data_IF_716327423028
#
_entry.id   IF_716327423028
#
_cell.length_a   1.000
_cell.length_b   1.000
_cell.length_c   1.000
_cell.angle_alpha   90.00
_cell.angle_beta   90.00
_cell.angle_gamma   90.00
#
_symmetry.space_group_name_H-M   'P 1'
#
loop_
_entity.id
_entity.type
_entity.pdbx_description
1 polymer ?
#
# COMPACT_ATOMS: atom_id res chain seq x y z
N UNK A 1 116.82 -8.19 -22.02
CA UNK A 1 117.00 -7.86 -23.52
C UNK A 1 117.46 -6.09 -22.99
N UNK A 2 118.24 -5.62 -23.44
CA UNK A 2 118.45 -3.81 -22.97
C UNK A 2 117.83 -3.42 -23.90
N UNK A 3 116.71 -2.24 -23.32
CA UNK A 3 115.65 -1.13 -24.30
C UNK A 3 116.50 -0.30 -24.74
N UNK A 4 116.19 0.33 -26.48
CA UNK A 4 116.95 1.02 -27.09
C UNK A 4 117.89 2.11 -25.75
N UNK A 5 117.22 2.75 -24.95
CA UNK A 5 117.73 4.03 -24.02
C UNK A 5 118.97 2.92 -23.57
N UNK A 6 118.99 2.31 -23.21
CA UNK A 6 120.49 1.27 -22.82
C UNK A 6 121.49 1.15 -23.68
N UNK A 7 121.29 0.64 -24.49
CA UNK A 7 122.03 0.68 -25.57
C UNK A 7 122.62 1.95 -26.53
N UNK A 8 121.85 2.94 -26.39
CA UNK A 8 122.44 4.02 -26.42
C UNK A 8 123.50 4.97 -25.84
N UNK A 9 122.90 4.76 -24.46
CA UNK A 9 123.98 4.92 -23.15
C UNK A 9 125.31 4.14 -23.37
N UNK A 10 125.31 2.90 -24.10
CA UNK A 10 126.64 2.14 -24.35
C UNK A 10 127.30 2.72 -25.31
N UNK A 11 127.10 3.71 -25.95
CA UNK A 11 127.89 4.24 -27.07
C UNK A 11 127.70 3.33 -28.39
N UNK A 12 126.35 2.30 -28.11
CA UNK A 12 126.35 1.68 -30.07
C UNK A 12 125.32 2.23 -30.90
N UNK A 13 126.00 1.85 -32.05
CA UNK A 13 125.02 2.54 -32.95
C UNK A 13 123.30 2.28 -33.43
N UNK A 14 122.64 2.75 -32.52
CA UNK A 14 120.71 2.70 -32.50
C UNK A 14 120.54 2.94 -33.70
N UNK A 15 120.03 2.36 -34.85
CA UNK A 15 118.99 3.28 -36.04
C UNK A 15 117.79 3.57 -35.40
N UNK A 16 117.85 4.89 -35.57
CA UNK A 16 117.00 5.66 -35.28
C UNK A 16 115.70 5.03 -36.82
N UNK A 17 114.50 3.93 -36.51
CA UNK A 17 113.71 4.00 -37.33
C UNK A 17 112.70 2.76 -36.43
N UNK A 18 111.88 2.90 -35.60
CA UNK A 18 110.40 3.35 -36.44
C UNK A 18 109.63 3.78 -34.75
N UNK A 19 109.31 5.33 -35.06
CA UNK A 19 107.89 5.98 -34.94
C UNK A 19 107.21 4.76 -35.41
N UNK A 20 106.71 3.93 -35.35
CA UNK A 20 105.23 2.49 -35.93
C UNK A 20 104.72 3.82 -36.71
N UNK A 21 104.75 4.23 -38.15
CA UNK A 21 104.17 5.42 -39.09
C UNK A 21 103.22 4.14 -39.61
N UNK A 22 102.54 3.45 -39.32
CA UNK A 22 101.26 3.29 -39.54
C UNK A 22 100.40 4.11 -38.78
N UNK A 23 100.53 5.42 -39.57
CA UNK A 23 99.72 6.81 -39.47
C UNK A 23 98.48 6.51 -39.42
N UNK A 24 97.70 5.22 -39.63
CA UNK A 24 96.37 4.58 -39.08
C UNK A 24 96.11 4.48 -37.73
N UNK A 25 97.05 3.99 -37.16
CA UNK A 25 96.72 3.17 -35.91
C UNK A 25 97.05 4.68 -34.51
N UNK A 26 97.87 5.48 -34.60
CA UNK A 26 97.99 6.67 -33.70
C UNK A 26 96.85 7.42 -34.20
N UNK A 27 96.61 7.82 -35.86
CA UNK A 27 95.65 8.78 -36.07
C UNK A 27 93.63 7.37 -35.46
N UNK A 28 93.93 6.59 -35.58
CA UNK A 28 92.38 6.14 -35.10
C UNK A 28 92.30 5.97 -33.56
N UNK A 29 93.65 5.73 -32.86
CA UNK A 29 93.16 5.96 -31.54
C UNK A 29 93.15 7.81 -31.26
N UNK A 30 93.73 8.36 -31.81
CA UNK A 30 93.50 9.85 -31.48
C UNK A 30 91.85 10.28 -31.89
N UNK A 31 91.89 9.80 -33.35
CA UNK A 31 90.53 9.99 -34.22
C UNK A 31 89.41 9.44 -32.93
N UNK A 32 89.38 8.38 -32.40
CA UNK A 32 89.03 7.33 -30.97
C UNK A 32 88.69 8.01 -29.75
N UNK A 33 89.59 8.80 -29.40
CA UNK A 33 89.58 9.68 -28.25
C UNK A 33 88.86 11.02 -28.56
N UNK A 34 89.28 11.41 -30.01
CA UNK A 34 88.68 13.00 -30.30
C UNK A 34 86.98 12.33 -30.57
N UNK A 35 86.86 11.40 -30.78
CA UNK A 35 85.18 10.88 -31.17
C UNK A 35 84.76 10.70 -29.80
N UNK A 36 85.67 10.14 -29.09
CA UNK A 36 85.13 9.98 -27.77
C UNK A 36 84.77 11.22 -26.56
N UNK A 37 85.52 11.99 -27.30
CA UNK A 37 85.84 13.57 -26.30
C UNK A 37 84.70 14.00 -27.19
N UNK A 38 84.19 14.27 -28.27
CA UNK A 38 83.01 14.64 -28.70
C UNK A 38 81.78 14.41 -28.76
N UNK A 39 82.18 12.92 -28.54
CA UNK A 39 80.61 12.18 -27.83
C UNK A 39 80.27 12.40 -26.29
N UNK A 40 81.31 13.14 -25.68
CA UNK A 40 80.78 12.87 -23.97
C UNK A 40 81.23 14.52 -23.42
N UNK A 41 82.25 15.63 -24.53
CA UNK A 41 82.25 16.60 -24.14
C UNK A 41 82.25 17.87 -24.66
N UNK A 42 82.49 17.48 -26.29
CA UNK A 42 82.45 18.78 -27.38
C UNK A 42 80.71 18.02 -28.64
N UNK A 43 79.91 18.66 -28.29
CA UNK A 43 79.04 19.42 -29.18
C UNK A 43 78.67 17.97 -30.29
N UNK A 44 78.65 16.57 -30.01
CA UNK A 44 77.55 15.79 -30.47
C UNK A 44 76.03 16.53 -30.85
N UNK A 45 75.24 16.10 -31.85
CA UNK A 45 74.67 17.14 -32.46
C UNK A 45 72.86 16.68 -32.05
N UNK A 46 72.56 16.13 -30.94
CA UNK A 46 71.11 16.20 -30.43
C UNK A 46 70.80 17.20 -30.33
N UNK A 47 71.55 18.54 -30.23
CA UNK A 47 70.98 20.08 -30.70
C UNK A 47 70.43 20.79 -32.22
N UNK A 48 71.39 18.99 -33.56
CA UNK A 48 71.36 19.92 -34.95
C UNK A 48 70.28 19.39 -35.10
N UNK A 49 68.99 17.95 -34.78
CA UNK A 49 68.43 17.59 -35.43
C UNK A 49 67.21 18.19 -35.38
N UNK A 50 66.59 18.85 -36.75
CA UNK A 50 65.19 19.62 -36.47
C UNK A 50 63.95 18.70 -36.16
N UNK A 51 63.85 17.66 -35.87
CA UNK A 51 62.68 16.81 -36.07
C UNK A 51 62.98 15.75 -34.69
N UNK A 52 64.09 16.71 -33.68
CA UNK A 52 64.15 16.16 -32.16
C UNK A 52 63.19 15.64 -32.00
N UNK A 53 62.81 14.83 -30.87
CA UNK A 53 61.76 14.51 -30.20
C UNK A 53 61.75 15.42 -28.76
N UNK A 54 61.28 16.43 -28.51
CA UNK A 54 61.41 17.19 -27.65
C UNK A 54 61.58 17.04 -25.85
N UNK A 55 61.43 15.97 -25.84
CA UNK A 55 62.14 15.62 -24.23
C UNK A 55 62.86 14.43 -24.48
N UNK A 56 63.86 13.88 -23.82
CA UNK A 56 64.64 12.41 -22.91
C UNK A 56 63.27 11.74 -22.73
N UNK A 57 63.50 10.55 -23.13
CA UNK A 57 62.30 9.37 -22.99
C UNK A 57 61.59 9.46 -21.45
N UNK A 58 60.33 10.32 -21.47
CA UNK A 58 59.93 9.88 -20.34
C UNK A 58 59.96 8.30 -19.63
N UNK A 59 60.57 8.12 -18.83
CA UNK A 59 61.32 6.79 -17.70
C UNK A 59 60.64 5.60 -18.63
N UNK A 60 62.07 4.74 -19.18
CA UNK A 60 61.91 3.68 -19.80
C UNK A 60 60.78 3.17 -20.09
N UNK A 61 60.12 3.52 -21.05
CA UNK A 61 58.51 2.56 -20.83
C UNK A 61 57.34 3.68 -20.77
N UNK A 62 57.37 5.01 -20.59
CA UNK A 62 56.13 6.17 -20.22
C UNK A 62 55.82 6.35 -21.19
N UNK A 63 54.93 6.42 -21.68
CA UNK A 63 54.16 7.12 -23.23
C UNK A 63 53.06 7.92 -22.14
N UNK A 64 53.19 9.54 -22.47
CA UNK A 64 52.58 10.81 -22.21
C UNK A 64 51.38 11.18 -23.24
N UNK A 65 50.56 11.87 -23.42
CA UNK A 65 49.73 12.39 -23.41
C UNK A 65 49.65 12.82 -25.51
N UNK A 66 51.20 13.72 -25.48
CA UNK A 66 51.33 14.27 -26.37
C UNK A 66 51.86 12.88 -27.80
N UNK A 67 52.12 11.82 -27.15
CA UNK A 67 52.74 10.66 -27.84
C UNK A 67 51.41 9.74 -28.34
N UNK A 68 49.95 9.99 -27.59
CA UNK A 68 48.95 9.53 -28.20
C UNK A 68 47.99 10.60 -28.76
N UNK A 69 48.18 10.52 -30.42
CA UNK A 69 47.28 11.30 -31.35
C UNK A 69 45.47 10.72 -30.88
N UNK A 70 45.07 11.84 -31.26
CA UNK A 70 43.36 11.39 -31.19
C UNK A 70 43.37 10.23 -31.81
N UNK A 71 42.17 9.55 -31.14
CA UNK A 71 42.14 7.91 -31.71
C UNK A 71 42.94 7.11 -31.87
N UNK A 72 44.11 7.22 -31.33
CA UNK A 72 44.97 6.12 -31.51
C UNK A 72 44.70 4.98 -30.94
N UNK A 73 44.29 4.98 -29.98
CA UNK A 73 43.98 3.93 -28.94
C UNK A 73 42.28 3.48 -29.19
N UNK A 74 42.06 2.97 -30.19
CA UNK A 74 40.72 2.07 -30.78
C UNK A 74 40.47 0.64 -29.96
N UNK A 75 39.26 -0.07 -29.88
CA UNK A 75 38.76 -0.82 -29.25
C UNK A 75 39.68 -2.51 -29.59
N UNK A 76 40.17 -2.25 -31.08
CA UNK A 76 41.09 -3.77 -31.38
C UNK A 76 42.57 -2.97 -30.72
N UNK A 77 42.70 -2.45 -30.36
CA UNK A 77 44.21 -2.03 -29.45
C UNK A 77 44.22 -2.64 -28.10
N UNK A 78 42.72 -2.85 -27.73
CA UNK A 78 42.83 -2.92 -26.25
C UNK A 78 42.58 -4.32 -25.82
N UNK A 79 43.19 -5.04 -25.61
CA UNK A 79 43.00 -6.94 -25.24
C UNK A 79 41.50 -6.55 -24.44
N UNK A 80 40.85 -7.58 -24.61
CA UNK A 80 39.98 -7.84 -23.99
C UNK A 80 40.12 -8.25 -22.57
N UNK A 81 38.69 -8.02 -21.59
CA UNK A 81 38.78 -7.84 -20.18
C UNK A 81 40.23 -7.16 -19.35
N UNK A 82 40.74 -6.06 -20.26
CA UNK A 82 42.07 -5.19 -19.74
C UNK A 82 41.24 -4.23 -18.30
N UNK A 83 40.48 -4.07 -19.29
CA UNK A 83 39.48 -2.75 -18.54
C UNK A 83 39.04 -2.97 -17.37
N UNK A 84 39.41 -2.79 -16.11
CA UNK A 84 38.65 -3.02 -14.78
C UNK A 84 38.03 -2.07 -14.35
N UNK A 85 37.13 -2.34 -13.42
CA UNK A 85 36.29 -1.28 -12.65
C UNK A 85 37.41 -0.12 -11.79
N UNK A 86 38.68 -0.32 -11.69
CA UNK A 86 39.68 0.50 -11.16
C UNK A 86 40.08 1.32 -12.47
N UNK A 87 39.84 1.04 -13.62
CA UNK A 87 40.28 1.62 -14.87
C UNK A 87 39.10 2.81 -15.28
N UNK A 88 37.92 2.60 -14.20
CA UNK A 88 37.10 3.16 -14.79
C UNK A 88 37.04 4.87 -14.00
N UNK A 89 37.05 6.16 -14.13
CA UNK A 89 36.45 6.94 -12.93
C UNK A 89 35.26 6.91 -13.02
N UNK A 90 34.61 7.38 -11.13
CA UNK A 90 33.60 7.18 -10.77
C UNK A 90 33.00 7.90 -12.08
N UNK A 91 31.32 7.63 -12.57
CA UNK A 91 30.07 8.59 -13.06
C UNK A 91 31.37 8.46 -14.70
N UNK A 92 32.02 7.92 -15.08
CA UNK A 92 32.48 7.99 -16.55
C UNK A 92 31.73 7.24 -17.30
N UNK A 93 31.01 6.41 -17.35
CA UNK A 93 29.65 5.98 -17.99
C UNK A 93 28.39 6.33 -17.20
N UNK A 94 28.05 7.31 -18.43
CA UNK A 94 26.74 7.58 -18.66
C UNK A 94 26.00 7.08 -19.26
N UNK A 95 24.26 7.56 -19.92
CA UNK A 95 23.81 7.44 -20.80
C UNK A 95 23.77 7.04 -21.99
N UNK A 96 24.60 8.14 -22.72
CA UNK A 96 25.16 7.72 -24.01
C UNK A 96 26.36 6.21 -23.93
N UNK A 97 26.63 6.15 -23.42
CA UNK A 97 27.18 4.80 -23.49
C UNK A 97 27.57 3.77 -22.93
N UNK A 98 25.66 3.45 -22.55
CA UNK A 98 24.58 2.42 -22.35
C UNK A 98 24.00 2.10 -23.28
N UNK A 99 24.01 1.57 -24.19
CA UNK A 99 22.95 0.91 -25.41
C UNK A 99 21.50 0.42 -24.99
N UNK A 100 20.61 0.41 -25.56
CA UNK A 100 19.27 0.21 -24.82
C UNK A 100 19.49 -1.54 -24.71
N UNK A 101 18.72 -1.75 -23.38
CA UNK A 101 18.83 -2.93 -23.24
C UNK A 101 19.67 -3.47 -22.73
N UNK A 102 21.02 -3.12 -23.10
CA UNK A 102 22.67 -3.71 -22.58
C UNK A 102 22.34 -3.76 -21.30
N UNK A 103 21.78 -3.54 -20.34
CA UNK A 103 21.57 -4.13 -19.01
C UNK A 103 20.31 -4.53 -18.31
N UNK A 104 20.38 -5.89 -18.39
CA UNK A 104 19.28 -7.23 -18.28
C UNK A 104 19.37 -7.37 -16.87
N UNK A 105 18.28 -8.41 -16.65
CA UNK A 105 18.04 -8.35 -15.21
C UNK A 105 19.63 -10.09 -14.77
N UNK A 106 20.26 -10.35 -15.51
CA UNK A 106 21.94 -10.91 -14.91
C UNK A 106 22.39 -9.95 -14.53
N UNK A 107 22.30 -8.42 -15.12
CA UNK A 107 23.23 -6.92 -14.65
C UNK A 107 23.16 -7.19 -13.16
N UNK A 108 21.47 -7.22 -12.73
CA UNK A 108 21.11 -6.65 -11.58
C UNK A 108 20.62 -7.21 -10.71
N UNK A 109 21.50 -7.28 -9.46
CA UNK A 109 21.64 -8.44 -8.16
C UNK A 109 20.68 -8.66 -7.42
N UNK A 110 20.06 -9.65 -7.19
CA UNK A 110 18.98 -9.36 -6.02
C UNK A 110 18.98 -8.18 -5.80
N UNK A 111 18.14 -7.75 -5.17
CA UNK A 111 17.37 -6.48 -3.92
C UNK A 111 18.17 -4.91 -4.74
N UNK A 112 18.66 -5.03 -5.74
CA UNK A 112 19.56 -3.95 -5.97
C UNK A 112 18.91 -2.72 -6.45
N UNK A 113 17.44 -3.06 -6.74
CA UNK A 113 16.60 -1.46 -7.21
C UNK A 113 15.32 -1.79 -5.81
N UNK A 114 15.63 -0.38 -5.08
CA UNK A 114 15.03 -0.12 -3.74
C UNK A 114 13.90 0.71 -4.25
N UNK A 115 13.34 1.53 -3.09
CA UNK A 115 12.28 2.61 -3.49
C UNK A 115 12.37 3.57 -4.38
N UNK A 116 13.48 4.07 -4.06
CA UNK A 116 14.40 5.40 -4.77
C UNK A 116 14.08 5.02 -6.60
N UNK A 117 14.39 3.78 -6.34
CA UNK A 117 14.29 3.53 -7.65
C UNK A 117 13.21 3.26 -8.70
N UNK A 118 12.31 3.30 -8.17
CA UNK A 118 10.67 2.82 -8.30
C UNK A 118 10.19 4.52 -8.44
N UNK A 119 9.74 4.95 -9.68
CA UNK A 119 9.01 5.87 -9.27
C UNK A 119 7.18 5.80 -9.36
N UNK A 120 6.54 7.04 -8.72
CA UNK A 120 5.17 6.82 -8.39
C UNK A 120 4.30 6.18 -9.66
N UNK A 121 3.80 4.78 -9.62
CA UNK A 121 3.06 4.52 -10.48
C UNK A 121 3.89 3.48 -11.58
N UNK A 122 4.86 3.36 -11.25
CA UNK A 122 5.66 2.32 -12.06
C UNK A 122 5.99 0.93 -11.76
N UNK A 123 4.67 0.49 -11.18
CA UNK A 123 4.13 -0.56 -10.27
C UNK A 123 3.00 -0.95 -10.59
N UNK A 124 2.50 -1.47 -11.58
CA UNK A 124 1.18 -1.31 -11.96
C UNK A 124 0.21 -3.00 -12.08
N UNK A 125 -0.60 -3.51 -12.21
CA UNK A 125 -1.79 -4.70 -12.32
C UNK A 125 -1.01 -5.95 -12.59
N UNK A 126 -0.29 -5.36 -14.01
CA UNK A 126 0.24 -6.76 -14.91
C UNK A 126 1.76 -6.95 -14.62
N UNK A 127 1.87 -5.91 -13.87
CA UNK A 127 3.73 -6.53 -12.94
C UNK A 127 3.38 -6.73 -11.58
N UNK A 128 2.77 -6.70 -11.26
CA UNK A 128 2.70 -7.74 -10.03
C UNK A 128 1.88 -9.04 -9.90
N UNK A 129 2.43 -10.43 -9.97
CA UNK A 129 2.24 -11.67 -10.29
C UNK A 129 1.13 -12.03 -9.17
N UNK A 130 0.10 -12.94 -9.78
CA UNK A 130 -0.71 -13.50 -8.34
C UNK A 130 0.14 -13.77 -7.05
N UNK A 131 -0.68 -13.38 -5.83
CA UNK A 131 0.43 -13.46 -4.78
C UNK A 131 1.14 -12.31 -4.63
N UNK A 132 1.34 -11.38 -5.39
CA UNK A 132 2.72 -10.87 -5.11
C UNK A 132 2.35 -9.77 -3.77
N UNK A 133 1.49 -9.62 -3.52
CA UNK A 133 0.92 -8.80 -2.37
C UNK A 133 0.20 -9.50 -1.26
N UNK A 134 1.06 -10.10 -0.37
CA UNK A 134 1.02 -11.36 0.86
C UNK A 134 -0.34 -10.31 1.70
N UNK A 135 -0.76 -11.09 2.14
CA UNK A 135 -1.03 -10.40 3.66
C UNK A 135 -0.22 -10.04 4.89
N UNK A 136 -0.98 -8.79 5.17
CA UNK A 136 0.17 -7.51 5.96
C UNK A 136 1.03 -6.74 5.33
N UNK A 137 1.39 -6.65 4.20
CA UNK A 137 1.82 -5.95 3.24
C UNK A 137 1.24 -4.69 2.42
N UNK A 138 0.02 -4.39 2.89
CA UNK A 138 -0.86 -3.63 2.81
C UNK A 138 -0.94 -3.03 4.12
N UNK A 139 -0.43 -1.42 3.93
CA UNK A 139 -0.58 -0.48 5.34
C UNK A 139 -1.81 -0.85 5.76
N UNK A 140 -2.22 -0.18 6.99
CA UNK A 140 -3.26 0.00 7.45
C UNK A 140 -4.37 1.05 6.84
N UNK A 141 -5.55 1.01 6.51
CA UNK A 141 -6.43 2.27 5.24
C UNK A 141 -5.70 2.31 4.27
N UNK A 142 -5.44 1.35 3.68
CA UNK A 142 -4.58 1.82 2.27
C UNK A 142 -5.56 1.22 1.38
N UNK A 143 -6.69 0.87 1.77
CA UNK A 143 -7.78 0.20 0.92
C UNK A 143 -9.06 0.43 0.88
N UNK A 144 -9.49 1.37 0.41
CA UNK A 144 -11.08 2.19 0.16
C UNK A 144 -11.67 1.17 -0.69
N UNK A 145 -12.94 2.39 -0.66
CA UNK A 145 -13.96 1.88 -1.71
C UNK A 145 -13.81 1.76 -3.26
N UNK A 146 -12.68 2.73 -3.04
CA UNK A 146 -12.20 3.37 -5.00
C UNK A 146 -11.33 2.06 -5.67
N UNK A 147 -10.94 0.83 -4.72
CA UNK A 147 -10.15 0.05 -4.90
C UNK A 147 -10.31 -0.93 -4.87
N UNK A 148 -11.89 -1.21 -3.93
CA UNK A 148 -13.16 -2.59 -4.13
C UNK A 148 -13.57 -2.58 -5.08
N UNK A 149 -13.77 -2.91 -6.13
CA UNK A 149 -14.50 -3.60 -7.17
C UNK A 149 -16.33 -3.91 -6.76
N UNK A 150 -17.24 -4.03 -6.98
CA UNK A 150 -18.81 -4.53 -7.22
C UNK A 150 -17.84 -6.25 -7.11
N UNK A 151 -18.34 -6.52 -5.61
CA UNK A 151 -17.58 -8.09 -5.69
C UNK A 151 -16.46 -8.81 -5.18
N UNK A 152 -15.48 -7.71 -4.87
CA UNK A 152 -13.85 -7.53 -4.50
C UNK A 152 -14.13 -8.18 -3.78
N UNK A 153 -15.20 -8.10 -2.31
CA UNK A 153 -14.85 -8.71 -1.02
C UNK A 153 -16.33 -9.88 -1.20
N UNK A 154 -16.08 -10.65 -0.83
CA UNK A 154 -17.94 -12.18 -0.99
C UNK A 154 -17.56 -12.68 0.25
N UNK A 155 -18.77 -13.05 1.20
CA UNK A 155 -18.90 -13.82 1.90
C UNK A 155 -18.19 -14.59 2.32
N UNK A 156 -17.30 -15.77 1.85
CA UNK A 156 -16.03 -16.00 2.06
C UNK A 156 -14.69 -15.21 2.07
N UNK A 157 -14.80 -14.35 2.20
CA UNK A 157 -13.65 -13.46 2.95
C UNK A 157 -13.79 -12.26 4.03
N UNK A 158 -14.68 -12.22 4.29
CA UNK A 158 -15.43 -11.66 5.11
C UNK A 158 -15.17 -12.91 6.97
N UNK A 159 -14.93 -12.27 7.80
CA UNK A 159 -15.04 -12.70 8.99
C UNK A 159 -16.67 -13.96 9.21
N UNK A 160 -16.17 -14.92 9.99
CA UNK A 160 -17.38 -15.92 9.95
C UNK A 160 -18.06 -14.97 11.14
N UNK A 161 -17.48 -14.16 12.17
CA UNK A 161 -18.20 -13.41 13.39
C UNK A 161 -19.42 -12.54 12.27
N UNK A 162 -19.57 -12.55 11.47
CA UNK A 162 -20.63 -11.59 10.26
C UNK A 162 -21.08 -12.94 10.08
N UNK A 163 -22.35 -13.56 9.95
CA UNK A 163 -23.36 -14.62 9.79
C UNK A 163 -24.09 -14.27 8.48
N UNK A 164 -23.79 -14.41 7.28
CA UNK A 164 -24.79 -14.61 6.30
C UNK A 164 -25.48 -15.49 5.89
N UNK A 165 -26.65 -15.81 5.28
CA UNK A 165 -27.61 -16.61 4.94
C UNK A 165 -27.14 -16.86 3.88
N UNK A 166 -27.53 -17.53 2.96
CA UNK A 166 -27.27 -18.34 1.80
C UNK A 166 -27.41 -17.25 0.42
N UNK A 167 -28.20 -16.10 1.26
CA UNK A 167 -28.37 -15.36 0.12
C UNK A 167 -27.65 -13.79 0.15
N UNK A 168 -26.86 -14.19 1.00
CA UNK A 168 -25.37 -13.21 1.51
C UNK A 168 -26.30 -11.74 2.39
N UNK A 169 -26.67 -11.81 3.42
CA UNK A 169 -27.71 -11.39 4.62
C UNK A 169 -27.37 -11.28 5.63
N UNK A 170 -27.05 -10.24 6.44
CA UNK A 170 -26.78 -10.69 7.74
C UNK A 170 -28.08 -10.42 8.96
N UNK A 171 -28.56 -12.18 9.16
CA UNK A 171 -29.88 -12.60 9.90
C UNK A 171 -29.80 -13.68 10.09
N UNK A 172 -29.27 -15.02 9.63
CA UNK A 172 -29.07 -16.06 10.17
C UNK A 172 -29.40 -16.46 11.12
N UNK A 173 -27.90 -15.86 11.84
CA UNK A 173 -27.50 -16.27 12.99
C UNK A 173 -28.96 -15.33 14.06
N UNK A 174 -29.97 -14.43 13.69
CA UNK A 174 -30.49 -14.46 14.65
C UNK A 174 -31.67 -15.12 14.96
N UNK A 175 -32.25 -16.03 14.24
CA UNK A 175 -33.06 -17.53 14.09
C UNK A 175 -32.61 -18.33 15.05
N UNK A 176 -31.80 -18.46 14.87
CA UNK A 176 -31.05 -20.06 15.60
C UNK A 176 -30.24 -19.97 16.86
N UNK A 177 -30.15 -18.60 17.30
CA UNK A 177 -29.53 -18.34 18.39
C UNK A 177 -30.89 -18.41 19.57
N UNK A 178 -31.19 -19.29 20.28
CA UNK A 178 -32.03 -18.89 21.81
C UNK A 178 -30.88 -17.76 22.67
N UNK A 179 -31.79 -16.60 22.79
CA UNK A 179 -31.08 -15.78 23.75
C UNK A 179 -31.75 -16.32 25.46
N UNK A 180 -30.32 -16.43 25.90
CA UNK A 180 -30.16 -16.61 27.58
C UNK A 180 -29.52 -15.13 28.19
N UNK A 181 -30.58 -15.06 29.26
CA UNK A 181 -30.63 -13.64 30.48
C UNK A 181 -31.45 -13.42 30.00
N UNK A 182 -31.24 -11.78 30.61
CA UNK A 182 -31.60 -10.49 30.27
C UNK A 182 -32.16 -9.93 29.04
N UNK A 183 -33.31 -9.74 28.38
CA UNK A 183 -33.32 -9.20 27.11
C UNK A 183 -34.28 -8.09 26.63
N UNK A 184 -34.05 -7.44 25.61
CA UNK A 184 -34.12 -6.25 25.20
C UNK A 184 -35.09 -6.53 23.88
N UNK A 185 -36.57 -5.93 23.99
CA UNK A 185 -36.93 -6.18 22.58
C UNK A 185 -36.24 -4.87 21.99
N UNK A 186 -36.56 -5.42 20.61
CA UNK A 186 -35.67 -4.26 19.48
C UNK A 186 -36.35 -3.27 18.84
N UNK A 187 -36.47 -2.43 18.61
CA UNK A 187 -37.33 -1.98 17.26
C UNK A 187 -36.44 -1.13 16.28
N UNK A 188 -36.64 -0.91 15.05
CA UNK A 188 -36.44 -0.24 14.33
C UNK A 188 -37.07 1.28 14.06
N UNK A 189 -36.31 1.64 14.07
CA UNK A 189 -36.44 3.50 13.34
C UNK A 189 -36.53 3.79 12.45
N UNK A 190 -37.58 5.15 11.80
CA UNK A 190 -37.34 5.18 10.57
C UNK A 190 -36.67 5.63 9.49
N UNK A 191 -35.39 5.23 10.13
CA UNK A 191 -33.95 5.55 9.55
C UNK A 191 -33.17 4.57 9.40
N UNK A 192 -33.88 3.02 9.56
CA UNK A 192 -33.54 2.00 9.63
C UNK A 192 -32.61 1.11 10.89
N UNK A 193 -32.53 2.02 11.79
CA UNK A 193 -31.51 1.78 13.06
C UNK A 193 -32.13 1.08 14.07
N UNK A 194 -31.58 -0.19 14.59
CA UNK A 194 -31.78 -0.74 15.29
C UNK A 194 -31.80 -0.02 16.64
N UNK A 195 -32.59 -0.08 17.68
CA UNK A 195 -32.94 0.44 18.58
C UNK A 195 -33.28 -0.39 20.02
N UNK A 196 -33.03 0.12 21.28
CA UNK A 196 -33.41 -0.59 22.18
C UNK A 196 -34.55 -0.23 22.86
N UNK A 197 -35.75 -1.04 22.92
CA UNK A 197 -37.24 -0.76 23.70
C UNK A 197 -36.98 -0.15 25.14
N UNK A 198 -36.16 1.14 25.78
CA UNK A 198 -36.44 1.34 26.89
C UNK A 198 -37.26 1.83 27.60
N UNK A 199 -37.71 1.41 28.85
CA UNK A 199 -39.31 2.30 29.30
C UNK A 199 -38.74 2.42 31.12
N UNK A 200 -37.49 2.82 31.10
CA UNK A 200 -37.08 3.25 32.72
C UNK A 200 -37.38 4.73 33.15
N UNK A 201 -37.89 5.06 33.86
CA UNK A 201 -37.91 6.44 34.07
C UNK A 201 -36.81 7.23 34.05
N UNK A 202 -35.55 6.99 34.06
CA UNK A 202 -34.21 7.64 33.83
C UNK A 202 -34.02 7.92 32.23
N UNK A 203 -34.84 7.56 31.75
CA UNK A 203 -34.64 7.98 30.02
C UNK A 203 -36.01 8.59 29.59
N UNK A 204 -36.57 8.92 30.58
CA UNK A 204 -37.90 9.26 30.06
C UNK A 204 -38.45 10.54 30.62
N UNK A 205 -38.90 11.79 29.91
CA UNK A 205 -39.11 12.92 30.95
C UNK A 205 -40.78 13.54 30.44
N UNK A 206 -41.16 14.44 31.64
CA UNK A 206 -42.52 15.01 30.87
C UNK A 206 -43.71 13.62 31.10
N UNK A 207 -43.83 12.69 31.65
CA UNK A 207 -44.39 11.69 32.05
C UNK A 207 -45.66 12.33 32.72
N UNK A 208 -46.95 11.92 31.71
CA UNK A 208 -48.29 12.89 32.28
C UNK A 208 -49.51 11.14 31.69
N UNK A 209 -50.35 11.48 32.71
CA UNK A 209 -51.34 10.28 33.12
C UNK A 209 -51.64 10.50 30.97
N UNK A 210 -52.24 9.82 30.54
CA UNK A 210 -53.00 9.63 29.35
C UNK A 210 -54.24 8.32 29.60
N UNK A 211 -54.85 9.03 29.33
CA UNK A 211 -56.81 8.07 29.03
C UNK A 211 -57.37 8.20 27.84
N UNK A 212 -57.06 6.66 27.18
CA UNK A 212 -57.72 6.33 26.41
C UNK A 212 -59.31 5.94 26.48
N UNK A 213 -60.11 6.64 25.47
CA UNK A 213 -61.33 6.11 25.74
C UNK A 213 -61.62 4.91 25.31
N UNK A 214 -62.23 3.75 26.40
CA UNK A 214 -62.65 2.21 26.15
C UNK A 214 -62.99 1.91 24.86
N UNK A 215 -64.12 3.28 24.57
CA UNK A 215 -65.41 2.77 23.20
C UNK A 215 -64.45 3.03 21.58
N UNK A 216 -63.33 4.13 21.85
CA UNK A 216 -62.38 3.99 20.85
C UNK A 216 -61.98 2.54 20.40
N UNK A 217 -61.24 2.03 21.47
CA UNK A 217 -60.44 0.60 21.26
C UNK A 217 -61.48 -0.23 20.99
N UNK A 218 -63.08 -0.26 21.52
CA UNK A 218 -63.85 -1.57 21.73
C UNK A 218 -64.29 -1.16 19.52
N UNK A 219 -63.79 0.05 19.28
CA UNK A 219 -64.35 0.33 18.02
C UNK A 219 -64.03 -0.73 16.52
N UNK A 220 -62.78 -0.54 16.87
CA UNK A 220 -61.75 -1.31 16.05
C UNK A 220 -61.83 -2.91 15.59
N UNK A 221 -61.83 -2.19 14.39
CA UNK A 221 -62.57 -3.89 13.58
C UNK A 221 -61.32 -4.66 12.95
N UNK A 222 -60.98 -5.83 13.62
CA UNK A 222 -59.96 -6.68 12.94
C UNK A 222 -60.65 -7.00 11.33
N UNK A 223 -59.67 -7.48 10.49
CA UNK A 223 -59.85 -7.38 9.33
C UNK A 223 -58.84 -8.73 8.99
N UNK A 224 -59.20 -9.29 7.91
CA UNK A 224 -58.26 -10.28 6.84
C UNK A 224 -57.45 -9.48 5.85
N UNK A 225 -56.46 -9.41 5.39
CA UNK A 225 -56.52 -8.78 3.82
C UNK A 225 -55.15 -9.73 3.57
N UNK A 226 -54.55 -9.44 2.21
CA UNK A 226 -53.71 -9.74 0.98
C UNK A 226 -53.06 -8.60 1.15
N UNK A 227 -51.53 -9.16 1.07
CA UNK A 227 -50.77 -8.20 0.24
C UNK A 227 -50.88 -8.39 -1.39
N UNK A 228 -50.65 -6.96 -2.07
CA UNK A 228 -50.78 -6.33 -3.03
C UNK A 228 -49.62 -7.40 -4.12
N UNK A 229 -48.38 -7.76 -3.36
CA UNK A 229 -47.45 -8.58 -4.11
C UNK A 229 -47.17 -9.46 -3.54
N UNK A 230 -48.04 -10.06 -2.29
CA UNK A 230 -47.80 -11.83 -2.28
C UNK A 230 -48.26 -12.79 -3.09
N UNK A 231 -46.63 -13.25 -3.79
CA UNK A 231 -47.10 -14.79 -4.75
C UNK A 231 -48.46 -15.42 -4.38
N UNK A 232 -47.62 -15.72 -2.77
CA UNK A 232 -48.44 -17.12 -2.14
C UNK A 232 -49.64 -16.68 -2.00
N UNK A 233 -50.22 -15.01 -2.01
CA UNK A 233 -51.34 -15.12 -1.85
C UNK A 233 -51.61 -15.48 -0.15
N UNK A 234 -50.82 -15.22 0.60
CA UNK A 234 -51.96 -15.54 1.95
C UNK A 234 -52.60 -14.93 2.64
N UNK A 235 -53.81 -15.32 3.62
CA UNK A 235 -54.22 -13.95 4.58
C UNK A 235 -53.82 -14.07 5.75
N UNK A 236 -53.23 -12.57 5.64
CA UNK A 236 -53.21 -12.45 7.36
C UNK A 236 -54.21 -12.01 7.44
N UNK A 237 -54.11 -11.79 8.97
CA UNK A 237 -54.98 -11.51 10.02
C UNK A 237 -55.02 -10.21 11.21
N UNK A 238 -55.38 -8.63 11.08
CA UNK A 238 -54.79 -7.51 11.74
C UNK A 238 -55.62 -6.26 11.80
N UNK A 239 -55.38 -5.02 11.89
CA UNK A 239 -55.96 -3.83 11.67
C UNK A 239 -55.58 -3.11 10.42
N UNK A 240 -56.34 -1.96 10.30
CA UNK A 240 -55.34 -1.68 8.86
C UNK A 240 -55.57 0.09 9.46
N UNK A 241 -54.32 0.85 9.47
CA UNK A 241 -53.48 1.87 10.15
C UNK A 241 -54.37 3.04 10.41
N UNK A 242 -54.63 3.35 8.66
CA UNK A 242 -55.59 4.06 8.73
C UNK A 242 -56.86 4.40 9.12
N UNK A 243 -57.54 3.02 9.52
CA UNK A 243 -58.77 2.91 10.43
C UNK A 243 -58.45 3.33 11.89
N UNK A 244 -57.45 2.76 12.49
CA UNK A 244 -56.92 2.98 13.66
C UNK A 244 -56.44 4.36 14.08
N UNK A 245 -55.53 5.00 13.11
CA UNK A 245 -55.61 6.63 13.08
C UNK A 245 -56.95 7.38 13.21
N UNK A 246 -58.04 7.16 12.65
CA UNK A 246 -59.11 7.48 12.24
C UNK A 246 -60.41 7.30 13.02
N UNK A 247 -60.22 5.80 13.70
CA UNK A 247 -60.80 5.68 15.27
C UNK A 247 -60.19 6.85 16.29
N UNK A 248 -59.26 7.32 16.82
CA UNK A 248 -59.30 8.32 16.98
C UNK A 248 -57.56 7.73 18.14
N UNK A 249 -56.70 7.08 17.94
CA UNK A 249 -55.33 6.12 18.21
C UNK A 249 -54.30 6.56 17.31
N UNK A 250 -53.97 7.59 16.90
CA UNK A 250 -53.13 8.27 16.65
C UNK A 250 -51.65 7.87 17.00
N UNK A 251 -51.52 7.32 18.37
CA UNK A 251 -50.64 7.18 19.05
C UNK A 251 -49.52 5.47 18.97
N UNK A 252 -50.62 4.90 18.42
CA UNK A 252 -50.25 3.22 18.17
C UNK A 252 -50.38 3.15 16.35
N UNK A 253 -50.30 4.29 15.74
CA UNK A 253 -49.60 4.12 14.31
C UNK A 253 -48.07 4.62 14.21
N UNK A 254 -47.74 4.16 13.11
CA UNK A 254 -46.69 4.16 12.47
C UNK A 254 -45.90 5.11 11.50
N UNK A 255 -45.20 6.18 11.57
CA UNK A 255 -45.24 7.19 10.29
C UNK A 255 -44.03 6.49 9.49
N UNK A 256 -44.43 6.97 8.19
CA UNK A 256 -42.89 6.98 7.44
C UNK A 256 -42.93 7.99 6.20
N UNK A 257 -42.22 8.35 5.69
CA UNK A 257 -42.18 10.01 4.79
C UNK A 257 -43.73 10.66 4.53
N UNK A 258 -43.55 11.24 5.91
CA UNK A 258 -45.29 12.12 6.33
C UNK A 258 -46.61 11.39 5.81
N UNK A 259 -46.50 9.78 6.07
CA UNK A 259 -47.59 8.86 5.63
C UNK A 259 -47.85 7.86 6.57
N UNK A 260 -48.98 7.16 6.88
CA UNK A 260 -49.06 6.31 7.56
C UNK A 260 -48.68 5.72 6.92
N UNK A 261 -48.03 4.38 7.95
CA UNK A 261 -47.08 3.40 7.55
C UNK A 261 -47.59 2.34 8.52
N UNK A 262 -47.95 2.04 9.16
CA UNK A 262 -48.20 0.69 9.81
C UNK A 262 -48.81 1.10 11.37
N UNK A 263 -49.12 -0.36 12.41
CA UNK A 263 -49.40 -0.40 13.77
C UNK A 263 -48.66 -0.51 14.15
N UNK A 264 -48.44 -0.22 15.63
CA UNK A 264 -47.60 -0.53 17.04
C UNK A 264 -48.49 -1.59 17.48
N UNK A 265 -48.42 -2.96 17.03
CA UNK A 265 -49.29 -3.96 17.72
C UNK A 265 -48.55 -4.29 18.99
N UNK A 266 -47.34 -3.72 19.73
CA UNK A 266 -46.89 -4.28 21.19
C UNK A 266 -47.18 -3.37 21.95
N UNK A 267 -48.16 -1.74 21.17
CA UNK A 267 -48.92 -1.05 21.98
C UNK A 267 -50.49 -0.83 22.39
N UNK A 268 -50.57 -2.00 21.52
CA UNK A 268 -52.34 -1.70 21.46
C UNK A 268 -53.23 -2.85 22.79
N UNK A 269 -52.05 -3.40 23.27
CA UNK A 269 -51.95 -4.05 25.01
C UNK A 269 -52.07 -3.31 25.73
N UNK A 270 -51.14 -1.95 25.85
CA UNK A 270 -50.90 -1.32 26.57
C UNK A 270 -52.72 -0.14 26.46
N UNK A 271 -52.93 -0.01 25.18
CA UNK A 271 -54.38 0.92 25.03
C UNK A 271 -55.59 0.18 25.68
N UNK A 272 -55.71 -1.16 25.56
CA UNK A 272 -56.75 -2.06 25.90
C UNK A 272 -56.96 -2.37 27.68
N UNK A 273 -55.34 -1.33 28.42
CA UNK A 273 -55.77 -1.37 29.77
C UNK A 273 -57.24 -0.57 30.15
N UNK A 274 -57.60 0.45 29.38
CA UNK A 274 -58.43 1.35 29.31
C UNK A 274 -60.03 0.83 29.66
N UNK A 275 -59.99 -0.30 28.23
CA UNK A 275 -61.02 -1.16 28.44
C UNK A 275 -61.28 -2.13 29.32
N UNK A 276 -60.08 -2.58 29.96
CA UNK A 276 -60.00 -3.33 31.33
C UNK A 276 -60.42 -2.78 32.06
N UNK A 277 -60.05 -1.93 32.66
CA UNK A 277 -60.49 -0.65 33.65
C UNK A 277 -62.07 -0.30 33.77
N UNK A 278 -62.42 0.26 32.62
CA UNK A 278 -63.80 0.47 32.77
C UNK A 278 -64.76 -0.61 32.88
N UNK A 279 -64.34 -1.90 32.08
CA UNK A 279 -65.15 -3.38 32.23
C UNK A 279 -64.94 -3.56 34.58
N UNK A 280 -64.26 -3.51 34.79
CA UNK A 280 -64.13 -3.45 36.13
C UNK A 280 -64.41 -3.06 36.51
N UNK A 281 -64.55 -1.39 36.51
CA UNK A 281 -65.74 -0.33 37.11
C UNK A 281 -66.97 -0.57 36.51
N UNK A 282 -67.17 -1.01 35.44
CA UNK A 282 -69.03 -1.94 35.25
C UNK A 282 -69.11 -2.79 35.90
N UNK A 283 -68.75 -3.82 36.05
CA UNK A 283 -68.72 -4.85 37.20
C UNK A 283 -69.04 -4.40 38.73
N UNK A 284 -68.16 -3.89 39.12
CA UNK A 284 -68.01 -3.14 40.34
C UNK A 284 -69.34 -2.77 40.50
N UNK A 285 -69.92 -1.91 39.61
CA UNK A 285 -71.04 -0.92 39.68
C UNK A 285 -72.30 -1.88 39.47
N UNK A 286 -72.63 -2.77 38.80
CA UNK A 286 -73.15 -4.05 38.66
C UNK A 286 -73.73 -4.83 39.92
N UNK A 287 -72.78 -5.66 40.35
CA UNK A 287 -72.56 -6.08 41.70
C UNK A 287 -73.44 -5.10 42.74
N UNK A 288 -72.58 -4.19 42.98
CA UNK A 288 -73.42 -2.98 43.97
C UNK A 288 -74.61 -3.03 43.83
N UNK A 289 -75.50 -3.05 42.65
CA UNK A 289 -77.02 -2.85 42.37
C UNK A 289 -77.26 -4.23 42.70
N UNK A 290 -76.74 -5.38 42.06
CA UNK A 290 -77.50 -6.34 42.72
C UNK A 290 -77.84 -6.91 43.99
N UNK A 291 -76.42 -6.47 45.05
CA UNK A 291 -76.44 -6.63 46.44
C UNK A 291 -77.43 -5.89 47.12
N UNK A 292 -77.95 -4.33 46.45
CA UNK A 292 -79.51 -3.66 46.72
C UNK A 292 -80.17 -4.58 46.60
N UNK A 293 -80.34 -5.13 45.14
CA UNK A 293 -81.73 -5.48 44.71
C UNK A 293 -82.05 -6.57 45.77
N UNK A 294 -81.41 -7.29 45.59
CA UNK A 294 -81.03 -8.96 46.58
C UNK A 294 -81.42 -9.02 48.16
N UNK A 295 -80.89 -7.77 48.66
CA UNK A 295 -80.84 -7.34 49.85
C UNK A 295 -81.82 -5.91 50.17
N UNK A 296 -82.50 -5.49 49.31
CA UNK A 296 -83.41 -4.66 49.62
C UNK A 296 -83.80 -4.33 51.35
N UNK A 297 -83.39 -2.97 51.77
CA UNK A 297 -83.36 -2.89 53.18
C UNK A 297 -85.20 -2.09 53.13
N UNK A 298 -85.21 -3.00 54.08
CA UNK A 298 -87.05 -2.93 54.75
C UNK A 298 -87.10 -1.70 55.21
N UNK A 299 -87.45 -0.50 54.48
CA UNK A 299 -87.95 0.45 54.54
C UNK A 299 -89.36 0.85 54.70
N UNK A 300 -90.07 0.13 55.75
CA UNK A 300 -90.91 1.08 57.07
C UNK A 300 -92.30 1.11 56.01
N UNK A 301 -92.89 -0.40 56.49
CA UNK A 301 -94.59 -0.02 57.15
C UNK A 301 -94.79 1.51 57.40
N UNK A 302 -96.15 1.95 56.64
CA UNK A 302 -96.81 2.95 57.54
C UNK A 302 -97.71 2.12 57.30
#
# INVERSE_FOLDING_TARGET
MANGDAASAAGLAVFASTQDARQGYDNDNIRGDELGNHMTNGGHPWSKISDKPATYPAATGSVDTAQLVNDAVTGAKIASNTITAGNIAANAVGSSELASNSVDTNHIDGRAIGTDQIGLGAIYGGLIPNGGIEPGKLAYETVNTGQLVDGAVTADKIDSSVDFDEADRVTSGAYSRQAGGSRYAMWMDGDRLIGRATSSRRYKSEIEAHDIDPEVVLSLQPVTYQHQNDPQGVREFGLIAEDVHDAGLPEIVTWYADKIDGIRYDQLGVALLSVVKAQAAQIKALSARLDALENPTETEEV
#
